data_IF_615047367140
#
_entry.id   IF_615047367140
#
_cell.length_a   1.000
_cell.length_b   1.000
_cell.length_c   1.000
_cell.angle_alpha   90.00
_cell.angle_beta   90.00
_cell.angle_gamma   90.00
#
_symmetry.space_group_name_H-M   'P 1'
#
loop_
_entity.id
_entity.type
_entity.pdbx_description
1 polymer ?
#
# COMPACT_ATOMS: atom_id res chain seq x y z
N UNK A 1 4.04 -62.40 31.82
CA UNK A 1 4.63 -60.75 31.09
C UNK A 1 4.30 -59.91 30.77
N UNK A 2 3.01 -59.56 31.60
CA UNK A 2 2.11 -58.25 31.23
C UNK A 2 2.51 -57.01 31.95
N UNK A 3 3.37 -57.28 33.11
CA UNK A 3 3.29 -56.06 33.95
C UNK A 3 4.78 -55.56 33.71
N UNK A 4 5.39 -56.24 32.77
CA UNK A 4 7.45 -54.79 32.73
C UNK A 4 6.85 -54.12 31.32
N UNK A 5 5.86 -53.91 30.71
CA UNK A 5 5.87 -53.14 29.79
C UNK A 5 5.40 -51.58 30.00
N UNK A 6 4.77 -51.33 31.23
CA UNK A 6 4.44 -50.30 31.52
C UNK A 6 5.26 -49.79 32.21
N UNK A 7 6.78 -50.50 33.06
CA UNK A 7 7.94 -49.56 33.24
C UNK A 7 9.00 -49.38 32.60
N UNK A 8 8.83 -49.95 31.33
CA UNK A 8 9.33 -49.63 30.37
C UNK A 8 9.41 -48.13 29.40
N UNK A 9 7.84 -47.43 28.80
CA UNK A 9 7.40 -46.73 28.94
C UNK A 9 7.42 -45.72 29.45
N UNK A 10 7.30 -45.94 30.61
CA UNK A 10 7.81 -44.69 31.66
C UNK A 10 9.35 -44.30 31.80
N UNK A 11 10.07 -44.99 31.28
CA UNK A 11 11.31 -44.45 31.93
C UNK A 11 11.86 -44.25 30.07
N UNK A 12 11.45 -44.22 29.53
CA UNK A 12 11.57 -43.22 27.97
C UNK A 12 11.04 -41.75 28.06
N UNK A 13 9.91 -41.97 29.15
CA UNK A 13 9.52 -40.88 29.11
C UNK A 13 10.14 -39.56 29.97
N UNK A 14 10.84 -40.44 31.19
CA UNK A 14 11.51 -39.48 32.14
C UNK A 14 13.16 -39.45 32.06
N UNK A 15 13.74 -40.42 31.03
CA UNK A 15 15.00 -39.97 30.29
C UNK A 15 14.64 -39.05 28.89
N UNK A 16 14.06 -38.49 28.49
CA UNK A 16 13.99 -37.80 27.77
C UNK A 16 13.67 -35.97 28.02
N UNK A 17 12.75 -36.29 29.66
CA UNK A 17 12.46 -34.96 30.27
C UNK A 17 13.96 -34.53 30.83
N UNK A 18 14.64 -35.65 31.37
CA UNK A 18 16.09 -35.45 31.44
C UNK A 18 17.20 -34.31 30.86
N UNK A 19 17.30 -34.69 29.82
CA UNK A 19 18.30 -34.99 28.31
C UNK A 19 18.04 -33.07 28.19
N UNK A 20 17.01 -32.56 28.13
CA UNK A 20 16.84 -31.57 27.71
C UNK A 20 16.95 -30.59 28.83
N UNK A 21 16.52 -30.68 29.92
CA UNK A 21 17.40 -29.93 31.38
C UNK A 21 18.49 -29.62 31.35
N UNK A 22 19.39 -30.94 30.62
CA UNK A 22 21.20 -30.56 30.73
C UNK A 22 21.21 -29.60 29.76
N UNK A 23 20.21 -29.68 28.62
CA UNK A 23 20.77 -28.88 26.73
C UNK A 23 20.59 -27.58 27.77
N UNK A 24 19.62 -27.24 28.62
CA UNK A 24 19.51 -25.73 29.41
C UNK A 24 20.87 -25.31 29.82
N UNK A 25 21.23 -26.43 31.01
CA UNK A 25 22.26 -26.26 31.41
C UNK A 25 23.49 -26.15 30.93
N UNK A 26 24.06 -26.55 29.62
CA UNK A 26 24.89 -26.62 28.50
C UNK A 26 25.11 -25.08 28.12
N UNK A 27 23.98 -25.09 27.60
CA UNK A 27 24.05 -23.45 27.28
C UNK A 27 23.75 -22.80 28.45
N UNK A 28 23.31 -22.10 29.31
CA UNK A 28 24.00 -21.58 30.45
C UNK A 28 25.23 -21.68 30.71
N UNK A 29 25.87 -22.79 30.74
CA UNK A 29 27.49 -22.71 30.93
C UNK A 29 28.37 -22.09 29.72
N UNK A 30 27.60 -22.19 28.37
CA UNK A 30 28.74 -21.81 27.21
C UNK A 30 28.37 -20.38 27.20
N UNK A 31 27.48 -19.63 27.86
CA UNK A 31 27.09 -18.09 27.65
C UNK A 31 28.20 -16.85 27.53
N UNK A 32 29.37 -17.78 27.73
CA UNK A 32 31.01 -16.30 27.28
C UNK A 32 31.02 -16.56 25.69
N UNK A 33 29.67 -17.73 24.82
CA UNK A 33 29.97 -17.51 23.39
C UNK A 33 28.55 -17.26 22.96
N UNK A 34 27.56 -16.47 23.22
CA UNK A 34 26.54 -16.56 22.89
C UNK A 34 25.76 -17.16 21.41
N UNK A 35 26.69 -16.97 20.65
CA UNK A 35 25.98 -17.67 19.56
C UNK A 35 25.91 -18.96 19.84
N UNK A 36 26.87 -19.64 19.90
CA UNK A 36 27.08 -21.53 20.09
C UNK A 36 26.20 -21.56 21.71
N UNK A 37 26.06 -20.66 22.59
CA UNK A 37 24.45 -20.63 23.57
C UNK A 37 23.63 -21.13 23.05
N UNK A 38 23.20 -20.14 22.31
CA UNK A 38 21.86 -19.81 21.58
C UNK A 38 21.79 -21.61 20.73
N UNK A 39 22.95 -21.48 20.13
CA UNK A 39 22.67 -23.20 18.72
C UNK A 39 22.41 -24.01 19.97
N UNK A 40 23.11 -24.44 21.61
CA UNK A 40 23.35 -25.37 21.88
C UNK A 40 21.45 -25.47 22.30
N UNK A 41 20.93 -24.25 22.57
CA UNK A 41 19.37 -24.02 23.70
C UNK A 41 18.54 -24.40 22.59
N UNK A 42 18.75 -24.34 21.33
CA UNK A 42 17.40 -24.74 20.17
C UNK A 42 17.14 -25.60 20.67
N UNK A 43 17.24 -27.21 20.57
CA UNK A 43 16.42 -28.56 20.82
C UNK A 43 15.19 -27.90 22.22
N UNK A 44 16.01 -27.00 22.97
CA UNK A 44 15.00 -27.04 24.25
C UNK A 44 14.13 -26.07 24.36
N UNK A 45 13.89 -25.60 22.72
CA UNK A 45 12.79 -24.52 22.75
C UNK A 45 11.44 -25.30 22.09
N UNK A 46 11.73 -26.04 21.94
CA UNK A 46 10.79 -27.13 21.12
C UNK A 46 10.24 -28.13 21.71
N UNK A 47 10.61 -28.72 23.09
CA UNK A 47 10.36 -29.81 24.00
C UNK A 47 9.42 -29.27 25.04
N UNK A 48 8.35 -30.20 25.39
CA UNK A 48 7.14 -30.23 26.12
C UNK A 48 7.75 -29.54 27.84
N UNK A 49 8.95 -30.20 27.92
CA UNK A 49 9.72 -30.11 29.57
C UNK A 49 10.08 -28.94 29.53
N UNK A 50 10.66 -28.01 28.55
CA UNK A 50 11.07 -27.13 28.71
C UNK A 50 11.08 -25.77 28.07
N UNK A 51 10.19 -25.90 27.14
CA UNK A 51 9.67 -24.72 26.45
C UNK A 51 7.90 -24.55 27.22
N UNK A 52 7.82 -25.52 28.40
CA UNK A 52 6.58 -25.23 29.49
C UNK A 52 7.92 -23.79 30.28
N UNK A 53 8.75 -23.76 30.27
CA UNK A 53 9.37 -23.07 31.14
C UNK A 53 9.74 -21.41 31.13
N UNK A 54 9.38 -20.46 31.45
CA UNK A 54 9.56 -19.31 31.14
C UNK A 54 11.21 -19.28 30.80
N UNK A 55 11.78 -19.44 32.06
CA UNK A 55 13.11 -19.48 32.09
C UNK A 55 14.19 -19.78 30.76
N UNK A 56 13.80 -21.17 30.42
CA UNK A 56 13.99 -21.48 29.17
C UNK A 56 14.49 -20.44 28.17
N UNK A 57 12.79 -19.52 27.46
CA UNK A 57 12.58 -18.53 26.68
C UNK A 57 13.73 -17.63 27.00
N UNK A 58 13.40 -17.24 28.44
CA UNK A 58 14.44 -15.85 28.85
C UNK A 58 15.60 -16.44 28.53
N UNK A 59 16.25 -17.54 29.07
CA UNK A 59 17.73 -17.39 28.38
C UNK A 59 18.09 -17.35 27.22
N UNK A 60 17.29 -17.89 26.23
CA UNK A 60 17.24 -17.24 24.72
C UNK A 60 17.05 -16.02 24.04
N UNK A 61 16.36 -15.62 24.74
CA UNK A 61 16.04 -14.08 24.10
C UNK A 61 17.42 -13.19 25.15
N UNK A 62 17.95 -13.60 26.60
CA UNK A 62 19.06 -13.14 27.13
C UNK A 62 20.67 -12.94 25.51
N UNK A 63 20.86 -14.39 25.42
CA UNK A 63 21.89 -14.49 24.24
C UNK A 63 21.30 -13.99 23.04
N UNK A 64 20.07 -13.60 22.77
CA UNK A 64 19.65 -12.92 21.32
C UNK A 64 20.19 -11.25 21.66
N UNK A 65 20.14 -10.93 23.08
CA UNK A 65 20.55 -9.56 23.53
C UNK A 65 21.82 -9.75 23.48
N UNK A 66 22.40 -10.81 24.09
CA UNK A 66 24.24 -10.60 23.98
C UNK A 66 24.66 -10.49 22.69
N UNK A 67 24.33 -10.69 21.91
CA UNK A 67 24.59 -11.05 20.32
C UNK A 67 24.40 -9.94 19.57
N UNK A 68 23.51 -9.03 19.80
CA UNK A 68 22.67 -8.07 19.64
C UNK A 68 23.66 -6.53 19.91
N UNK A 69 23.64 -6.72 21.39
CA UNK A 69 24.62 -5.81 21.82
C UNK A 69 25.91 -5.53 21.41
N UNK A 70 26.44 -6.64 21.26
CA UNK A 70 27.91 -6.77 20.59
C UNK A 70 27.80 -5.78 19.26
N UNK A 71 27.03 -6.26 18.18
CA UNK A 71 27.15 -5.95 16.99
C UNK A 71 26.50 -4.11 16.82
N UNK A 72 25.65 -4.21 17.89
CA UNK A 72 25.24 -2.54 17.99
C UNK A 72 26.10 -1.98 18.42
N UNK A 73 27.19 -2.59 19.68
CA UNK A 73 28.28 -1.54 19.73
C UNK A 73 29.21 -1.03 18.84
N UNK A 74 29.40 -1.94 17.77
CA UNK A 74 30.40 -1.68 16.81
C UNK A 74 29.77 -0.73 15.89
N UNK A 75 28.45 -0.38 15.86
CA UNK A 75 28.34 0.87 15.19
C UNK A 75 28.21 2.17 15.23
N UNK A 76 28.95 2.17 16.99
CA UNK A 76 29.52 3.48 17.46
C UNK A 76 30.81 3.43 17.94
N UNK A 77 31.31 2.67 17.45
CA UNK A 77 33.43 2.38 17.41
C UNK A 77 33.58 3.44 15.73
N UNK A 78 34.63 4.34 16.06
CA UNK A 78 35.32 4.91 14.63
C UNK A 78 35.36 3.94 13.45
N UNK A 79 34.85 3.70 12.53
CA UNK A 79 35.64 3.16 11.66
C UNK A 79 34.93 1.44 11.77
N UNK A 80 33.92 1.25 12.93
CA UNK A 80 33.00 0.27 13.12
C UNK A 80 32.26 -0.44 12.20
N UNK A 81 32.57 -1.67 12.03
CA UNK A 81 31.50 -2.16 11.04
C UNK A 81 30.47 -3.84 11.58
N UNK A 82 29.18 -3.15 11.75
CA UNK A 82 28.68 -4.43 12.37
C UNK A 82 28.18 -5.46 11.33
N UNK A 83 27.90 -6.97 11.86
CA UNK A 83 26.77 -7.48 10.90
C UNK A 83 25.84 -7.25 10.88
N UNK A 84 25.46 -6.33 10.13
CA UNK A 84 24.07 -5.96 9.90
C UNK A 84 22.42 -7.43 9.72
N UNK A 85 23.05 -8.80 9.14
CA UNK A 85 22.48 -9.32 9.56
C UNK A 85 22.14 -10.00 10.82
N UNK A 86 23.29 -10.62 11.48
CA UNK A 86 23.92 -11.06 12.74
C UNK A 86 22.71 -9.90 13.45
N UNK A 87 22.91 -8.71 13.74
CA UNK A 87 22.25 -7.49 14.67
C UNK A 87 20.63 -7.61 14.51
N UNK A 88 20.34 -7.59 12.99
CA UNK A 88 19.09 -7.39 13.12
C UNK A 88 18.16 -9.25 13.20
N UNK A 89 18.98 -9.94 12.58
CA UNK A 89 17.85 -11.26 13.31
C UNK A 89 18.01 -11.62 14.65
N UNK A 90 19.45 -11.19 15.69
CA UNK A 90 19.01 -10.95 17.28
C UNK A 90 17.97 -10.49 17.57
N UNK A 91 17.82 -8.96 16.92
CA UNK A 91 17.20 -8.30 17.59
C UNK A 91 15.74 -8.70 17.46
N UNK A 92 15.29 -9.23 16.29
CA UNK A 92 13.72 -9.76 16.06
C UNK A 92 13.74 -11.04 17.05
N UNK A 93 14.49 -12.38 16.89
CA UNK A 93 14.96 -12.94 18.05
C UNK A 93 14.55 -12.82 19.35
N UNK A 94 15.25 -11.89 19.87
CA UNK A 94 14.71 -11.26 20.95
C UNK A 94 13.72 -10.96 21.65
N UNK A 95 12.69 -9.99 20.64
CA UNK A 95 11.69 -9.66 20.73
C UNK A 95 10.32 -11.06 20.87
N UNK A 96 11.06 -11.88 19.80
CA UNK A 96 10.30 -13.03 19.91
C UNK A 96 10.23 -13.93 20.98
N UNK A 97 11.50 -14.35 21.40
CA UNK A 97 11.84 -15.20 22.83
C UNK A 97 11.90 -14.24 23.69
N UNK A 98 11.45 -13.05 24.37
CA UNK A 98 10.87 -12.25 25.49
C UNK A 98 9.07 -12.30 25.41
N UNK A 99 8.33 -12.23 24.53
CA UNK A 99 7.28 -12.41 24.21
C UNK A 99 6.40 -13.72 24.82
N UNK A 100 7.21 -14.70 24.21
CA UNK A 100 7.37 -16.40 24.37
C UNK A 100 7.51 -16.30 26.09
N UNK A 101 8.29 -15.96 26.39
CA UNK A 101 8.76 -15.98 27.88
C UNK A 101 7.58 -15.53 28.74
N UNK A 102 6.82 -14.44 28.62
CA UNK A 102 5.70 -13.89 28.97
C UNK A 102 4.75 -14.64 28.74
N UNK A 103 4.38 -14.80 27.55
CA UNK A 103 3.25 -15.90 27.37
C UNK A 103 3.15 -17.03 28.08
N UNK A 104 4.34 -17.53 28.11
CA UNK A 104 4.54 -18.86 29.39
C UNK A 104 4.23 -18.97 30.94
N UNK A 105 5.13 -17.67 31.32
CA UNK A 105 4.85 -17.01 32.39
C UNK A 105 3.88 -16.76 33.07
N UNK A 106 2.76 -15.96 32.11
CA UNK A 106 1.10 -15.91 32.20
C UNK A 106 0.35 -16.75 32.11
N UNK A 107 0.73 -18.17 31.73
CA UNK A 107 -0.17 -19.16 31.60
C UNK A 107 0.27 -20.19 33.01
N UNK A 108 1.24 -20.19 33.62
CA UNK A 108 1.41 -20.36 34.67
C UNK A 108 0.87 -19.69 36.18
N UNK A 109 0.73 -18.53 35.90
CA UNK A 109 0.04 -17.47 36.94
C UNK A 109 -1.43 -17.81 36.47
N UNK A 110 -2.12 -18.05 35.39
CA UNK A 110 -3.62 -17.97 35.43
C UNK A 110 -3.71 -19.78 35.65
N UNK A 111 -2.73 -20.52 35.83
CA UNK A 111 -3.29 -22.11 35.85
C UNK A 111 -2.72 -21.98 37.94
N UNK A 112 -2.08 -20.82 38.53
CA UNK A 112 -1.63 -20.71 39.57
C UNK A 112 -0.78 -21.64 40.24
N UNK A 113 -0.09 -22.28 39.32
CA UNK A 113 1.76 -22.68 39.20
C UNK A 113 2.79 -21.83 39.72
N UNK A 114 2.12 -20.27 39.58
CA UNK A 114 2.92 -19.14 39.95
C UNK A 114 1.91 -17.97 40.50
N UNK A 115 2.35 -17.53 41.26
CA UNK A 115 1.32 -16.79 42.17
C UNK A 115 0.99 -14.87 41.84
N UNK A 116 2.40 -14.56 40.83
CA UNK A 116 2.24 -13.12 40.17
C UNK A 116 3.41 -13.54 38.88
N UNK A 117 3.39 -12.58 38.12
CA UNK A 117 4.61 -12.77 37.00
C UNK A 117 5.53 -11.74 37.13
N UNK A 118 7.14 -12.29 37.09
CA UNK A 118 8.42 -12.01 38.16
C UNK A 118 8.89 -11.46 36.44
N UNK A 119 8.94 -11.48 35.67
CA UNK A 119 9.77 -11.38 34.25
C UNK A 119 9.16 -10.14 33.70
N UNK A 120 8.27 -10.04 33.06
CA UNK A 120 7.11 -9.14 32.24
C UNK A 120 7.78 -8.19 32.29
N UNK A 121 7.76 -7.53 33.47
CA UNK A 121 8.58 -5.85 33.83
C UNK A 121 9.61 -5.36 33.19
N UNK A 122 10.79 -6.77 33.47
CA UNK A 122 11.91 -6.75 33.16
C UNK A 122 12.35 -6.61 31.62
N UNK A 123 11.49 -7.58 30.87
CA UNK A 123 11.38 -7.94 29.76
C UNK A 123 11.11 -7.38 29.07
N UNK A 124 9.83 -6.35 29.15
CA UNK A 124 9.18 -5.00 28.64
C UNK A 124 10.07 -4.18 28.96
N UNK A 125 10.44 -3.55 29.98
CA UNK A 125 11.60 -2.45 29.48
C UNK A 125 13.18 -3.22 28.67
N UNK A 126 13.13 -4.23 28.85
CA UNK A 126 14.40 -4.22 27.81
C UNK A 126 14.15 -4.00 26.27
N UNK A 127 12.69 -4.53 26.06
CA UNK A 127 12.61 -4.22 24.76
C UNK A 127 11.93 -3.10 24.32
N UNK A 128 11.81 -2.42 25.06
CA UNK A 128 11.20 -0.54 24.84
C UNK A 128 12.37 0.04 24.27
N UNK A 129 13.42 -0.14 25.21
CA UNK A 129 14.85 0.29 24.86
C UNK A 129 15.23 -0.01 23.14
N UNK A 130 14.96 -1.20 22.98
CA UNK A 130 15.33 -1.72 21.29
C UNK A 130 14.49 -1.47 20.68
N UNK A 131 13.51 -1.03 20.98
CA UNK A 131 12.16 -1.15 19.49
C UNK A 131 12.54 -0.15 18.43
N UNK A 132 12.86 1.07 18.84
CA UNK A 132 13.16 1.92 17.43
C UNK A 132 13.91 1.61 17.06
N UNK A 133 14.74 0.53 16.88
CA UNK A 133 15.95 -0.28 15.74
C UNK A 133 15.10 -1.05 15.08
N UNK A 134 13.66 -1.44 15.39
CA UNK A 134 13.17 -2.25 14.69
C UNK A 134 12.42 -1.45 13.30
N UNK A 135 12.32 -0.12 13.43
CA UNK A 135 11.94 1.20 12.61
C UNK A 135 13.65 1.07 11.12
N UNK A 136 14.39 1.22 11.66
CA UNK A 136 16.01 0.83 11.37
C UNK A 136 16.15 -0.65 10.43
N UNK A 137 15.75 -1.71 10.88
CA UNK A 137 15.88 -3.15 10.60
C UNK A 137 14.66 -3.08 9.32
N UNK A 138 13.73 -2.74 9.46
CA UNK A 138 12.56 -2.27 8.41
C UNK A 138 12.87 -1.80 7.70
N UNK A 139 13.82 -0.60 7.78
CA UNK A 139 13.93 0.21 6.76
C UNK A 139 15.21 -0.37 5.60
N UNK A 140 16.13 -0.44 5.92
CA UNK A 140 17.47 -1.27 5.53
C UNK A 140 16.58 -2.83 4.38
N UNK A 141 15.97 -3.46 5.42
CA UNK A 141 15.15 -4.48 4.38
C UNK A 141 14.07 -4.18 3.22
N UNK A 142 13.37 -3.10 3.60
CA UNK A 142 12.25 -2.44 2.44
C UNK A 142 13.44 -1.76 1.60
N UNK A 143 14.87 -1.23 1.74
CA UNK A 143 15.70 -0.38 0.79
C UNK A 143 16.31 -1.81 -0.09
N UNK A 144 16.13 -2.73 0.61
CA UNK A 144 17.40 -3.73 -0.04
C UNK A 144 16.23 -4.88 -0.86
N UNK A 145 15.14 -4.59 -1.17
CA UNK A 145 13.80 -5.05 -1.79
C UNK A 145 13.14 -6.67 -1.15
N UNK A 146 13.62 -6.61 0.34
CA UNK A 146 13.36 -7.34 1.41
C UNK A 146 12.02 -7.45 2.29
N UNK A 147 10.54 -7.41 1.23
CA UNK A 147 9.62 -6.71 1.58
C UNK A 147 8.76 -7.83 3.08
N UNK A 148 9.86 -9.08 2.69
CA UNK A 148 9.49 -10.20 4.06
C UNK A 148 9.60 -9.30 5.27
N UNK A 149 11.19 -9.16 5.06
CA UNK A 149 11.81 -9.14 6.71
C UNK A 149 11.70 -7.62 7.00
N UNK A 150 10.95 -6.77 5.90
CA UNK A 150 10.65 -5.46 6.38
C UNK A 150 9.24 -5.50 6.72
N UNK A 151 7.96 -6.34 6.14
CA UNK A 151 6.93 -6.58 6.84
C UNK A 151 7.38 -7.19 8.64
N UNK A 152 7.94 -8.19 8.59
CA UNK A 152 8.91 -8.62 9.98
C UNK A 152 8.64 -7.63 11.06
N UNK A 153 9.85 -6.79 10.43
CA UNK A 153 10.19 -5.58 11.47
C UNK A 153 9.75 -4.68 12.05
N UNK A 154 8.33 -3.85 10.94
CA UNK A 154 7.74 -3.07 11.03
C UNK A 154 6.74 -3.67 12.00
N UNK A 155 6.12 -4.80 11.16
CA UNK A 155 5.34 -5.22 12.18
C UNK A 155 5.13 -5.93 13.71
N UNK A 156 6.58 -5.99 14.14
CA UNK A 156 7.06 -5.99 15.49
C UNK A 156 7.06 -4.82 16.30
N UNK A 157 7.33 -4.15 15.23
CA UNK A 157 6.95 -2.20 16.28
C UNK A 157 5.68 -1.94 15.87
N UNK A 158 4.74 -2.45 15.28
CA UNK A 158 3.27 -2.01 15.60
C UNK A 158 2.33 -2.89 16.09
N UNK A 159 3.21 -3.81 16.48
CA UNK A 159 2.05 -5.23 17.63
C UNK A 159 2.05 -4.85 18.89
N UNK A 160 3.42 -3.98 19.28
CA UNK A 160 4.08 -4.04 20.20
C UNK A 160 2.80 -3.22 21.16
N UNK A 161 2.57 -2.41 20.69
CA UNK A 161 1.18 -1.47 22.20
C UNK A 161 -0.04 -2.15 21.63
N UNK A 162 -0.50 -3.25 21.02
CA UNK A 162 -1.42 -4.48 21.47
C UNK A 162 -0.87 -5.41 22.31
N UNK A 163 0.22 -5.97 22.26
CA UNK A 163 1.16 -7.09 23.03
C UNK A 163 0.76 -6.27 24.78
N UNK A 164 0.21 -8.07 25.26
CA UNK A 164 0.31 -7.64 26.65
C UNK A 164 1.40 -7.60 27.35
N UNK A 165 2.65 -7.95 26.91
CA UNK A 165 4.16 -7.59 27.74
C UNK A 165 3.91 -6.13 27.55
N UNK A 166 3.72 -5.45 26.79
CA UNK A 166 4.14 -3.89 27.01
C UNK A 166 2.60 -3.42 27.97
N UNK A 167 1.79 -3.67 28.25
CA UNK A 167 0.85 -3.33 28.90
C UNK A 167 0.64 -1.97 30.23
N UNK A 168 1.78 -1.86 30.81
CA UNK A 168 2.32 -1.03 31.64
C UNK A 168 2.74 -0.21 31.52
N UNK A 169 3.42 -0.19 30.04
CA UNK A 169 4.16 0.88 29.55
C UNK A 169 3.82 1.82 28.56
N UNK A 170 3.29 2.73 29.24
CA UNK A 170 2.84 4.15 28.67
C UNK A 170 3.61 4.58 27.05
N UNK A 171 5.10 4.63 27.17
CA UNK A 171 5.63 5.51 26.40
C UNK A 171 4.98 3.98 25.19
N UNK A 172 5.09 3.01 24.87
CA UNK A 172 4.82 1.61 24.26
C UNK A 172 3.02 2.40 23.34
N UNK A 173 2.31 2.25 24.52
CA UNK A 173 0.81 2.27 23.97
C UNK A 173 0.27 3.78 23.26
N UNK A 174 1.38 4.73 23.95
CA UNK A 174 0.79 6.25 23.33
C UNK A 174 1.64 6.61 21.92
N UNK A 175 2.77 5.74 21.50
CA UNK A 175 3.71 5.59 20.95
C UNK A 175 3.26 6.45 19.20
N UNK A 176 3.12 7.84 19.36
CA UNK A 176 2.65 8.58 17.59
C UNK A 176 3.37 7.98 16.97
N UNK A 177 4.13 7.29 16.42
CA UNK A 177 5.21 6.81 15.28
C UNK A 177 4.20 5.60 14.63
N UNK A 178 3.64 4.77 15.85
CA UNK A 178 2.81 3.70 15.20
C UNK A 178 2.32 3.68 14.17
N UNK A 179 1.20 5.03 13.83
CA UNK A 179 0.20 4.73 12.34
C UNK A 179 1.52 5.22 11.40
N UNK A 180 2.54 5.98 11.70
CA UNK A 180 3.66 6.31 10.56
C UNK A 180 4.10 4.54 10.18
N UNK A 181 4.70 3.98 10.96
CA UNK A 181 5.69 2.53 10.86
C UNK A 181 4.52 1.28 10.27
N UNK A 182 3.09 1.82 10.57
CA UNK A 182 1.88 1.17 10.31
C UNK A 182 1.65 1.11 8.59
N UNK A 183 2.20 2.35 8.04
CA UNK A 183 2.09 2.81 6.49
C UNK A 183 3.04 1.67 5.89
N UNK A 184 4.25 1.65 6.23
CA UNK A 184 5.45 1.09 5.63
C UNK A 184 4.74 -0.20 5.69
N UNK A 185 4.78 -0.71 6.75
CA UNK A 185 4.17 -2.49 7.19
C UNK A 185 3.30 -2.80 5.79
N UNK A 186 2.49 -2.07 5.99
CA UNK A 186 1.15 -1.87 4.53
C UNK A 186 1.70 -2.04 3.71
N UNK A 187 2.53 -1.02 3.10
CA UNK A 187 3.21 -1.09 1.87
C UNK A 187 4.02 -2.20 1.38
N UNK A 188 4.69 -2.59 2.29
CA UNK A 188 5.69 -3.93 2.45
C UNK A 188 4.53 -4.87 2.18
N UNK A 189 3.66 -5.42 2.90
CA UNK A 189 2.28 -6.12 3.09
C UNK A 189 1.55 -6.17 1.61
N UNK A 190 1.96 -4.59 1.10
CA UNK A 190 1.08 -4.72 -0.63
C UNK A 190 2.10 -5.10 -1.57
N UNK A 191 3.17 -5.48 -1.39
CA UNK A 191 4.61 -5.43 -2.17
C UNK A 191 4.30 -7.40 -2.59
N UNK A 192 4.37 -8.04 -1.36
CA UNK A 192 4.32 -8.96 -1.24
C UNK A 192 2.67 -9.60 -1.22
N UNK A 193 2.00 -8.82 -2.08
CA UNK A 193 0.11 -9.23 -2.15
C UNK A 193 -0.18 -10.04 -0.86
N UNK A 194 0.22 -9.97 0.25
CA UNK A 194 -0.30 -10.40 1.71
C UNK A 194 -1.43 -9.44 1.47
N UNK A 195 -2.79 -9.41 1.56
CA UNK A 195 -4.16 -9.04 1.59
C UNK A 195 -4.19 -8.79 3.28
N UNK A 196 -4.28 -10.04 4.10
CA UNK A 196 -4.39 -9.88 5.37
C UNK A 196 -3.93 -8.63 5.85
N UNK A 197 -2.27 -9.03 6.07
CA UNK A 197 -1.76 -8.18 6.93
C UNK A 197 -1.85 -6.71 5.78
N UNK A 198 -2.03 -5.93 4.61
CA UNK A 198 -2.42 -5.09 4.54
C UNK A 198 -3.49 -4.53 5.02
N UNK A 199 -4.88 -5.30 5.11
CA UNK A 199 -6.00 -4.65 6.26
C UNK A 199 -5.60 -4.36 7.39
N UNK A 200 -4.63 -5.61 8.10
CA UNK A 200 -4.64 -5.55 9.27
C UNK A 200 -3.74 -3.94 9.59
N UNK A 201 -2.40 -3.55 8.91
CA UNK A 201 -1.49 -2.68 9.00
C UNK A 201 -2.32 -1.35 8.64
N UNK A 202 -2.56 -1.50 7.05
CA UNK A 202 -3.25 -0.10 6.72
C UNK A 202 -4.57 0.25 7.90
N UNK A 203 -5.25 -0.11 8.54
CA UNK A 203 -6.02 0.14 9.78
C UNK A 203 -5.77 0.84 10.21
N UNK A 204 -4.23 0.57 10.51
CA UNK A 204 -3.65 1.49 11.77
C UNK A 204 -3.08 2.80 11.24
N UNK A 205 -2.44 2.58 9.93
CA UNK A 205 -1.76 3.28 9.12
C UNK A 205 -2.78 4.68 8.44
N UNK A 206 -3.48 4.53 8.11
CA UNK A 206 -4.63 5.54 7.65
C UNK A 206 -4.90 6.27 8.97
N UNK A 207 -4.58 6.23 10.13
CA UNK A 207 -4.35 7.24 11.10
C UNK A 207 -3.31 8.53 10.82
N UNK A 208 -2.60 8.07 10.46
CA UNK A 208 -1.45 8.84 10.42
C UNK A 208 -1.76 10.07 9.62
N UNK A 209 -1.76 11.47 10.16
CA UNK A 209 -2.19 12.74 9.83
C UNK A 209 -1.45 13.39 8.55
N UNK A 210 -0.22 12.59 7.82
CA UNK A 210 0.31 13.65 6.59
C UNK A 210 0.64 12.20 5.68
N UNK A 211 1.12 10.67 6.28
CA UNK A 211 1.32 9.73 5.35
C UNK A 211 0.61 8.67 5.23
N UNK A 212 -1.02 8.91 6.05
CA UNK A 212 -1.87 8.03 6.01
C UNK A 212 -2.59 7.34 4.70
N UNK A 213 -2.51 8.34 3.70
CA UNK A 213 -3.02 8.18 2.15
C UNK A 213 -2.50 6.94 1.74
N UNK A 214 -0.98 6.52 2.16
CA UNK A 214 -0.47 5.28 1.43
C UNK A 214 -1.51 4.08 1.95
N UNK A 215 -1.70 3.80 3.25
CA UNK A 215 -2.30 2.76 3.67
C UNK A 215 -3.70 2.95 3.18
N UNK A 216 -4.39 3.99 2.43
CA UNK A 216 -5.67 3.87 2.45
C UNK A 216 -5.86 3.77 0.62
N UNK A 217 -4.72 4.07 0.26
CA UNK A 217 -4.22 3.49 -1.18
C UNK A 217 -4.06 2.02 -1.47
N UNK A 218 -3.29 1.18 -0.32
CA UNK A 218 -3.13 -0.06 -0.38
C UNK A 218 -4.75 -0.83 -0.15
N UNK A 219 -5.55 -0.32 0.77
CA UNK A 219 -6.76 -0.81 1.32
C UNK A 219 -7.64 -0.77 -0.34
N UNK A 220 -7.28 0.24 -1.05
CA UNK A 220 -8.09 0.65 -1.84
C UNK A 220 -8.17 -0.63 -2.96
N UNK A 221 -6.79 -0.33 -3.14
CA UNK A 221 -5.94 -2.21 -3.88
C UNK A 221 -6.56 -3.30 -3.81
N UNK A 222 -6.86 -3.37 -2.06
CA UNK A 222 -7.05 -4.64 -1.78
C UNK A 222 -8.67 -4.98 -1.99
N UNK A 223 -9.56 -3.85 -1.96
CA UNK A 223 -11.02 -3.83 -1.83
C UNK A 223 -11.35 -3.78 -3.30
N UNK A 224 -10.28 -3.36 -4.21
CA UNK A 224 -10.56 -2.93 -5.53
C UNK A 224 -10.38 -4.15 -6.69
N UNK A 225 -9.32 -4.72 -6.57
CA UNK A 225 -8.80 -5.59 -7.11
C UNK A 225 -9.64 -7.51 -6.88
N UNK A 226 -9.47 -8.33 -7.71
CA UNK A 226 -9.95 -9.68 -7.96
C UNK A 226 -11.69 -9.76 -8.03
N UNK A 227 -11.80 -11.20 -8.09
CA UNK A 227 -13.43 -11.65 -8.41
C UNK A 227 -13.96 -11.55 -7.41
N UNK A 228 -13.58 -10.62 -6.48
CA UNK A 228 -14.68 -10.33 -5.09
C UNK A 228 -14.34 -9.04 -4.77
N UNK A 229 -14.33 -8.23 -5.82
CA UNK A 229 -14.59 -6.91 -5.50
C UNK A 229 -15.19 -6.51 -4.09
N UNK A 230 -14.68 -6.01 -3.26
CA UNK A 230 -15.75 -5.04 -2.18
C UNK A 230 -16.29 -3.56 -2.63
N UNK A 231 -16.94 -3.54 -3.43
CA UNK A 231 -17.30 -2.32 -3.67
C UNK A 231 -17.48 -1.29 -2.49
N UNK A 232 -18.28 -1.74 -1.63
CA UNK A 232 -18.73 -0.67 -0.82
C UNK A 232 -17.71 -0.42 0.41
N UNK A 233 -16.70 -1.34 0.62
CA UNK A 233 -15.55 -0.70 0.98
C UNK A 233 -14.35 0.01 0.63
N UNK A 234 -14.20 -0.59 -0.84
CA UNK A 234 -13.47 0.36 -1.76
C UNK A 234 -13.84 2.01 -1.81
N UNK A 235 -15.19 2.16 -2.01
CA UNK A 235 -15.77 3.78 -1.70
C UNK A 235 -15.92 3.79 -0.63
N UNK A 236 -15.88 3.43 0.26
CA UNK A 236 -15.79 4.08 1.81
C UNK A 236 -14.69 4.38 1.63
N UNK A 237 -13.31 3.99 1.63
CA UNK A 237 -11.67 4.22 0.92
C UNK A 237 -11.55 4.74 0.63
N UNK A 238 -12.03 5.43 -0.61
CA UNK A 238 -11.72 6.75 -1.25
C UNK A 238 -12.46 7.40 -1.01
N UNK A 239 -13.50 7.31 -0.71
CA UNK A 239 -14.28 8.99 -0.02
C UNK A 239 -12.98 9.15 1.19
N UNK A 240 -12.98 8.27 2.38
CA UNK A 240 -11.91 8.87 3.50
C UNK A 240 -10.80 9.30 2.87
N UNK A 241 -9.94 8.62 1.98
CA UNK A 241 -9.35 9.44 1.11
C UNK A 241 -9.07 10.84 0.57
N UNK A 242 -10.64 11.15 0.11
CA UNK A 242 -10.46 12.42 -0.37
C UNK A 242 -10.82 13.46 0.57
N UNK A 243 -11.44 12.83 1.83
CA UNK A 243 -11.77 13.71 3.19
C UNK A 243 -10.21 13.72 3.71
N UNK A 244 -9.62 13.63 3.98
CA UNK A 244 -8.29 13.01 4.61
C UNK A 244 -7.13 13.87 4.10
N UNK A 245 -7.43 13.57 3.03
CA UNK A 245 -6.32 14.10 1.65
C UNK A 245 -6.50 14.59 0.39
N UNK A 246 -6.99 16.11 0.45
CA UNK A 246 -7.54 16.05 -0.91
C UNK A 246 -6.66 16.86 -1.52
N UNK A 247 -5.22 16.89 -1.42
CA UNK A 247 -4.13 16.88 -2.27
C UNK A 247 -3.76 15.56 -2.98
N UNK A 248 -4.20 14.37 -2.60
CA UNK A 248 -3.86 13.33 -3.19
C UNK A 248 -5.35 12.75 -4.42
N UNK A 249 -4.12 13.63 -5.10
CA UNK A 249 -5.01 13.01 -6.88
C UNK A 249 -5.51 11.75 -7.07
N UNK A 250 -4.93 10.91 -6.10
CA UNK A 250 -5.51 9.42 -7.01
C UNK A 250 -7.11 9.05 -6.26
N UNK A 251 -7.27 9.91 -4.95
CA UNK A 251 -8.57 9.36 -4.57
C UNK A 251 -9.89 10.31 -5.32
N UNK A 252 -9.12 11.25 -5.50
CA UNK A 252 -10.29 12.62 -6.47
C UNK A 252 -10.04 11.77 -7.64
N UNK A 253 -9.69 11.71 -8.68
CA UNK A 253 -9.76 10.59 -9.50
C UNK A 253 -10.48 9.38 -9.54
N UNK A 254 -10.34 8.75 -8.77
CA UNK A 254 -10.99 7.05 -8.43
C UNK A 254 -12.52 7.47 -8.39
N UNK A 255 -12.36 8.58 -7.40
CA UNK A 255 -13.72 9.29 -7.10
C UNK A 255 -14.90 9.35 -8.15
N UNK A 256 -14.10 10.33 -8.89
CA UNK A 256 -14.48 11.03 -10.11
C UNK A 256 -15.12 9.97 -11.18
N UNK A 257 -14.07 9.30 -11.66
CA UNK A 257 -14.46 7.73 -12.28
C UNK A 257 -15.68 6.74 -11.97
N UNK A 258 -15.88 6.74 -10.71
CA UNK A 258 -16.95 6.23 -9.74
C UNK A 258 -18.40 7.01 -10.07
N UNK A 259 -17.89 8.33 -10.53
CA UNK A 259 -19.52 9.12 -10.43
C UNK A 259 -19.89 9.01 -11.67
N UNK A 260 -18.87 8.46 -12.60
CA UNK A 260 -18.88 8.98 -14.26
C UNK A 260 -19.42 7.29 -14.47
N UNK A 261 -19.04 6.39 -14.12
CA UNK A 261 -19.55 4.73 -14.26
C UNK A 261 -20.62 4.94 -13.81
N UNK A 262 -21.62 5.47 -12.79
CA UNK A 262 -22.37 5.55 -12.16
C UNK A 262 -23.50 6.55 -12.67
N UNK A 263 -23.38 7.02 -13.67
CA UNK A 263 -23.94 8.35 -14.21
C UNK A 263 -24.38 9.37 -13.46
N UNK A 264 -23.79 9.66 -12.00
CA UNK A 264 -23.51 10.39 -11.02
C UNK A 264 -23.02 12.07 -11.07
N UNK A 265 -23.10 12.81 -12.26
CA UNK A 265 -21.69 13.41 -12.84
C UNK A 265 -22.44 14.63 -11.81
N UNK A 266 -23.24 15.24 -11.56
CA UNK A 266 -23.89 16.18 -10.97
C UNK A 266 -23.44 16.00 -9.71
N UNK A 267 -22.96 15.00 -8.41
CA UNK A 267 -22.68 14.66 -7.65
C UNK A 267 -20.90 15.23 -7.64
N UNK A 268 -20.54 14.60 -8.74
CA UNK A 268 -18.99 14.72 -8.99
C UNK A 268 -19.01 16.03 -9.56
N UNK A 269 -19.70 16.96 -10.00
CA UNK A 269 -19.46 18.20 -10.28
C UNK A 269 -19.36 18.91 -9.21
N UNK A 270 -20.82 18.44 -8.23
CA UNK A 270 -20.89 19.33 -7.05
C UNK A 270 -19.36 19.29 -5.52
N UNK A 271 -18.91 17.92 -5.69
CA UNK A 271 -17.82 17.32 -4.95
C UNK A 271 -16.23 18.40 -5.64
N UNK A 272 -16.08 18.29 -6.80
CA UNK A 272 -15.33 18.79 -7.75
C UNK A 272 -14.87 20.29 -7.78
N UNK A 273 -15.88 20.82 -7.76
CA UNK A 273 -15.79 22.40 -7.51
C UNK A 273 -15.84 22.92 -5.62
N UNK A 274 -16.39 21.94 -5.30
CA UNK A 274 -15.92 22.16 -3.21
C UNK A 274 -14.16 21.79 -2.86
N UNK A 275 -13.61 20.92 -3.61
CA UNK A 275 -12.44 21.00 -3.68
C UNK A 275 -11.23 21.74 -4.39
N UNK A 276 -11.88 21.89 -5.67
CA UNK A 276 -10.69 23.09 -6.15
C UNK A 276 -11.01 24.79 -5.38
N UNK A 277 -12.20 24.73 -4.68
CA UNK A 277 -12.04 25.90 -4.28
C UNK A 277 -11.16 25.85 -3.03
N UNK A 278 -11.04 25.01 -2.37
CA UNK A 278 -9.62 25.29 -1.35
C UNK A 278 -8.36 24.64 -1.76
N UNK A 279 -8.22 23.65 -3.16
CA UNK A 279 -7.59 23.41 -3.53
C UNK A 279 -7.47 23.30 -5.00
N UNK A 280 -6.94 24.68 -5.97
CA UNK A 280 -6.67 24.52 -7.21
C UNK A 280 -5.95 23.96 -7.74
N UNK A 281 -5.49 23.03 -8.76
CA UNK A 281 -4.84 22.57 -9.36
C UNK A 281 -4.93 21.80 -10.38
N UNK A 282 -4.36 22.20 -11.51
CA UNK A 282 -4.29 21.79 -12.97
C UNK A 282 -4.75 20.51 -13.14
N UNK A 283 -4.72 19.27 -12.73
CA UNK A 283 -5.79 18.30 -12.86
C UNK A 283 -6.66 18.39 -12.39
N UNK A 284 -7.45 19.12 -11.26
CA UNK A 284 -8.72 18.82 -10.59
C UNK A 284 -9.65 19.68 -11.63
N UNK A 285 -9.10 21.17 -12.29
CA UNK A 285 -9.59 22.06 -13.16
C UNK A 285 -9.96 20.73 -14.35
N UNK A 286 -8.74 19.67 -14.72
CA UNK A 286 -8.85 18.89 -16.05
C UNK A 286 -9.89 17.77 -15.81
N UNK A 287 -10.10 17.16 -14.63
CA UNK A 287 -11.26 16.24 -14.11
C UNK A 287 -12.58 17.14 -14.38
N UNK A 288 -13.12 18.26 -13.32
CA UNK A 288 -14.16 18.94 -13.68
C UNK A 288 -14.55 19.40 -15.11
N UNK A 289 -13.18 19.72 -16.17
CA UNK A 289 -13.48 19.97 -18.02
C UNK A 289 -14.21 18.16 -18.04
N UNK A 290 -13.75 17.75 -17.96
CA UNK A 290 -13.91 16.01 -18.36
C UNK A 290 -15.64 15.63 -17.79
N UNK A 291 -15.38 16.31 -16.33
CA UNK A 291 -16.92 15.62 -15.88
C UNK A 291 -18.27 17.10 -16.77
N UNK A 292 -17.79 17.98 -16.54
CA UNK A 292 -19.21 18.41 -18.00
C UNK A 292 -18.78 17.91 -19.22
N UNK A 293 -18.05 17.93 -19.56
CA UNK A 293 -17.88 16.82 -20.92
C UNK A 293 -18.90 15.64 -20.81
N UNK A 294 -19.26 15.18 -19.62
CA UNK A 294 -19.66 13.85 -19.70
C UNK A 294 -21.08 14.11 -19.39
N UNK A 295 -21.21 15.62 -18.54
CA UNK A 295 -22.61 15.76 -18.62
C UNK A 295 -23.24 16.65 -20.40
N UNK A 296 -22.31 16.70 -21.18
CA UNK A 296 -22.86 16.82 -22.35
C UNK A 296 -22.71 18.52 -22.45
N UNK A 297 -22.51 18.77 -21.11
CA UNK A 297 -22.17 20.50 -20.99
C UNK A 297 -20.71 21.10 -21.77
N UNK A 298 -20.65 20.65 -23.24
CA UNK A 298 -20.04 21.20 -24.23
C UNK A 298 -19.19 22.72 -23.84
N UNK A 299 -20.07 23.35 -24.09
CA UNK A 299 -19.69 24.93 -23.78
C UNK A 299 -19.24 25.22 -22.56
N UNK A 300 -19.54 24.53 -21.29
CA UNK A 300 -18.81 24.46 -20.01
C UNK A 300 -17.27 23.68 -19.83
N UNK A 301 -17.21 22.67 -20.41
CA UNK A 301 -15.68 21.80 -20.89
C UNK A 301 -15.13 22.71 -21.69
N UNK A 302 -15.34 23.39 -22.43
CA UNK A 302 -14.57 24.05 -23.47
C UNK A 302 -14.29 25.69 -22.65
N UNK A 303 -14.98 25.85 -21.94
CA UNK A 303 -14.41 27.20 -21.25
C UNK A 303 -13.41 26.70 -20.18
N UNK A 304 -13.56 25.47 -19.46
CA UNK A 304 -12.93 25.01 -18.50
C UNK A 304 -11.59 24.71 -18.50
N UNK A 305 -11.59 23.90 -19.86
CA UNK A 305 -10.36 23.50 -20.18
C UNK A 305 -9.21 25.08 -21.10
N UNK A 306 -10.21 25.76 -21.87
CA UNK A 306 -9.50 27.04 -22.04
C UNK A 306 -8.69 28.04 -21.59
N UNK A 307 -9.21 28.06 -19.23
CA UNK A 307 -8.72 28.42 -18.57
C UNK A 307 -7.42 27.29 -18.24
N UNK A 308 -7.36 26.40 -18.40
CA UNK A 308 -5.75 25.46 -17.92
C UNK A 308 -4.92 25.84 -19.77
N UNK A 309 -5.64 26.04 -20.86
CA UNK A 309 -4.53 26.59 -21.38
C UNK A 309 -3.72 27.51 -21.79
N UNK A 310 -4.76 28.88 -21.46
CA UNK A 310 -4.46 30.02 -20.79
C UNK A 310 -3.20 30.14 -19.85
N UNK A 311 -2.99 29.00 -18.44
CA UNK A 311 -2.51 28.81 -17.55
C UNK A 311 -1.02 28.49 -17.98
N UNK A 312 -0.88 27.31 -19.17
CA UNK A 312 -0.05 27.47 -19.84
C UNK A 312 1.24 26.39 -18.97
N UNK A 313 0.25 25.52 -18.05
CA UNK A 313 0.53 24.52 -17.27
C UNK A 313 0.73 22.94 -17.58
N UNK A 314 0.33 22.04 -16.59
CA UNK A 314 0.18 20.47 -16.93
C UNK A 314 -0.87 20.64 -17.57
N UNK A 315 -1.62 19.33 -18.74
CA UNK A 315 -2.94 19.07 -19.12
C UNK A 315 -3.15 19.96 -19.99
N UNK A 316 -2.15 20.82 -20.93
CA UNK A 316 -2.51 21.77 -22.01
C UNK A 316 -2.96 20.89 -23.12
N UNK A 317 -2.32 19.71 -24.03
CA UNK A 317 -1.96 19.22 -24.81
C UNK A 317 -3.41 18.32 -24.61
N UNK A 318 -3.70 17.64 -23.58
CA UNK A 318 -5.18 16.84 -23.16
C UNK A 318 -6.36 17.62 -23.37
N UNK A 319 -6.10 18.70 -22.67
CA UNK A 319 -7.28 20.21 -22.53
C UNK A 319 -7.43 20.24 -24.67
N UNK A 320 -6.34 20.37 -25.25
CA UNK A 320 -6.78 20.92 -26.53
C UNK A 320 -7.38 19.23 -27.26
N UNK A 321 -7.28 18.03 -26.99
CA UNK A 321 -7.29 16.90 -27.21
C UNK A 321 -9.19 16.67 -27.10
N UNK A 322 -9.44 17.46 -25.44
CA UNK A 322 -11.00 17.04 -24.96
C UNK A 322 -11.98 18.29 -25.47
N UNK A 323 -10.91 19.79 -26.10
CA UNK A 323 -11.74 20.60 -26.54
C UNK A 323 -12.10 19.79 -27.96
N UNK A 324 -11.14 19.21 -28.23
CA UNK A 324 -11.77 18.70 -30.02
C UNK A 324 -12.68 17.35 -29.57
N UNK A 325 -12.66 16.69 -28.59
CA UNK A 325 -13.76 15.76 -28.23
C UNK A 325 -15.15 16.39 -28.07
N UNK A 326 -15.00 18.07 -27.70
CA UNK A 326 -16.72 18.41 -28.27
C UNK A 326 -17.33 18.88 -28.95
N UNK A 327 -16.70 18.58 -29.95
CA UNK A 327 -16.87 19.19 -31.38
C UNK A 327 -16.88 17.30 -32.30
N UNK A 328 -16.43 16.77 -32.02
CA UNK A 328 -15.56 15.60 -32.61
C UNK A 328 -17.49 14.88 -32.66
N UNK A 329 -17.47 14.26 -30.75
CA UNK A 329 -18.30 13.65 -30.72
C UNK A 329 -19.83 13.36 -31.24
N UNK A 330 -20.35 15.55 -31.11
CA UNK A 330 -21.88 15.64 -31.62
C UNK A 330 -21.83 15.39 -32.85
N UNK A 331 -20.42 15.31 -33.63
CA UNK A 331 -20.36 15.01 -35.16
C UNK A 331 -20.82 13.54 -35.34
N UNK A 332 -19.71 12.74 -34.42
CA UNK A 332 -20.49 11.52 -34.99
C UNK A 332 -21.92 10.94 -34.57
N UNK A 333 -22.35 11.90 -33.63
CA UNK A 333 -23.61 11.14 -33.20
C UNK A 333 -24.57 11.30 -34.83
N UNK A 334 -24.41 12.48 -35.59
CA UNK A 334 -25.00 12.94 -36.72
C UNK A 334 -24.61 11.92 -37.76
N UNK A 335 -23.39 11.67 -37.70
CA UNK A 335 -22.94 10.43 -38.74
C UNK A 335 -23.72 9.14 -38.66
N UNK A 336 -24.18 8.71 -37.47
CA UNK A 336 -24.28 7.99 -36.88
C UNK A 336 -26.18 7.56 -37.02
N UNK A 337 -26.88 9.19 -37.31
CA UNK A 337 -27.90 9.23 -37.60
C UNK A 337 -28.05 9.43 -39.39
N UNK A 338 -27.19 10.04 -39.81
CA UNK A 338 -26.76 9.81 -41.31
C UNK A 338 -26.94 8.42 -41.93
N UNK A 339 -26.14 7.36 -41.49
CA UNK A 339 -25.79 6.19 -41.90
C UNK A 339 -27.58 5.26 -41.53
N UNK A 340 -28.50 6.26 -41.46
CA UNK A 340 -29.60 5.09 -41.25
C UNK A 340 -30.72 5.77 -42.23
N UNK A 341 -30.12 7.33 -43.19
CA UNK A 341 -30.93 8.09 -44.10
C UNK A 341 -30.73 7.73 -45.52
N UNK A 342 -31.57 8.07 -46.47
CA UNK A 342 -31.47 8.00 -47.37
C UNK A 342 -30.85 8.93 -48.37
N UNK A 343 -29.83 8.50 -49.19
CA UNK A 343 -29.48 10.07 -49.89
C UNK A 343 -29.99 10.81 -50.31
N UNK A 344 -31.20 10.20 -50.49
CA UNK A 344 -32.02 11.62 -51.33
C UNK A 344 -32.63 11.87 -50.61
N UNK A 345 -32.68 11.55 -48.80
CA UNK A 345 -33.33 12.38 -47.99
C UNK A 345 -32.51 14.07 -47.73
N UNK A 346 -33.91 15.03 -47.91
CA UNK A 346 -33.00 16.41 -47.72
C UNK A 346 -32.28 16.85 -46.07
N UNK A 347 -32.43 15.48 -44.99
CA UNK A 347 -31.92 15.92 -44.26
C UNK A 347 -30.30 15.09 -44.47
N UNK A 348 -30.09 14.33 -44.74
CA UNK A 348 -29.14 13.37 -45.03
C UNK A 348 -27.82 14.73 -45.49
N UNK A 349 -28.18 15.67 -46.49
CA UNK A 349 -27.39 16.66 -47.35
C UNK A 349 -27.23 17.86 -46.14
N UNK A 350 -28.23 17.93 -45.46
CA UNK A 350 -27.97 18.97 -44.24
C UNK A 350 -27.45 18.54 -43.30
N UNK A 351 -27.36 17.23 -42.58
CA UNK A 351 -26.40 16.82 -41.42
C UNK A 351 -24.86 16.82 -42.57
N UNK A 352 -24.53 16.39 -43.43
CA UNK A 352 -23.90 16.14 -43.80
C UNK A 352 -22.52 17.98 -43.91
N UNK A 353 -23.45 18.95 -43.80
CA UNK A 353 -22.92 20.29 -43.64
C UNK A 353 -23.02 20.21 -42.17
N UNK A 354 -23.49 19.90 -41.27
CA UNK A 354 -23.54 20.23 -39.79
C UNK A 354 -22.20 19.38 -39.32
N UNK A 355 -21.98 18.07 -39.67
CA UNK A 355 -20.49 17.09 -39.86
C UNK A 355 -19.45 17.85 -39.93
N UNK A 356 -19.48 18.22 -41.09
CA UNK A 356 -18.19 19.18 -41.99
C UNK A 356 -17.77 20.40 -41.07
N UNK A 357 -18.86 20.96 -40.56
CA UNK A 357 -18.60 22.02 -39.68
C UNK A 357 -17.97 21.87 -38.56
N UNK A 358 -18.94 20.77 -37.84
CA UNK A 358 -18.13 19.95 -36.10
C UNK A 358 -16.60 19.58 -36.51
N UNK A 359 -16.00 19.10 -37.65
CA UNK A 359 -14.68 18.77 -37.64
C UNK A 359 -14.24 19.73 -37.78
N UNK A 360 -14.20 21.05 -38.57
CA UNK A 360 -13.46 21.96 -38.98
C UNK A 360 -12.77 22.91 -37.86
N UNK A 361 -13.95 23.02 -36.82
CA UNK A 361 -13.69 22.73 -35.44
C UNK A 361 -12.82 22.02 -34.58
N UNK A 362 -13.25 20.76 -34.79
CA UNK A 362 -12.57 19.95 -34.17
C UNK A 362 -11.17 20.02 -34.19
N UNK A 363 -10.56 19.50 -35.65
CA UNK A 363 -9.61 20.04 -36.46
C UNK A 363 -8.53 20.69 -35.98
N UNK A 364 -8.11 21.94 -35.65
CA UNK A 364 -7.55 22.68 -35.05
C UNK A 364 -6.77 22.18 -33.90
N UNK A 365 -7.51 21.91 -32.68
CA UNK A 365 -7.57 21.55 -31.12
C UNK A 365 -6.47 20.17 -31.15
N UNK A 366 -7.06 19.10 -32.00
CA UNK A 366 -6.46 17.85 -32.26
C UNK A 366 -5.04 18.07 -33.11
N UNK A 367 -4.79 19.00 -34.10
CA UNK A 367 -3.54 19.17 -34.37
C UNK A 367 -2.75 20.05 -33.47
N UNK A 368 -2.96 20.74 -32.70
CA UNK A 368 -2.43 21.48 -31.74
C UNK A 368 -2.04 20.37 -30.65
N UNK A 369 -3.19 19.45 -30.33
CA UNK A 369 -2.39 18.36 -28.85
C UNK A 369 -1.72 17.40 -29.83
N UNK A 370 -1.73 17.07 -30.77
CA UNK A 370 0.00 16.88 -31.93
C UNK A 370 1.09 17.35 -31.94
N UNK A 371 0.99 18.62 -31.89
CA UNK A 371 2.64 19.60 -32.38
C UNK A 371 2.71 19.45 -31.06
N UNK A 372 1.75 19.55 -29.68
CA UNK A 372 2.20 19.36 -28.05
C UNK A 372 3.28 17.68 -27.78
N UNK A 373 2.31 17.38 -28.00
CA UNK A 373 2.40 15.68 -27.69
C UNK A 373 2.67 15.06 -29.13
N UNK A 374 3.44 14.76 -29.80
CA UNK A 374 4.11 14.38 -30.95
C UNK A 374 3.56 12.50 -30.89
N UNK A 375 4.38 11.80 -29.67
CA UNK A 375 4.54 10.70 -29.23
C UNK A 375 3.16 9.80 -28.55
N UNK A 376 2.13 10.48 -28.39
CA UNK A 376 0.95 10.20 -27.49
C UNK A 376 0.23 10.53 -28.71
N UNK A 377 -0.07 9.67 -29.50
CA UNK A 377 -0.92 9.74 -30.72
C UNK A 377 -2.71 9.21 -30.28
N UNK A 378 -2.96 8.92 -28.77
CA UNK A 378 -3.86 8.28 -28.15
C UNK A 378 -4.88 9.82 -28.07
N UNK A 379 -4.44 11.20 -28.42
CA UNK A 379 -4.75 12.37 -27.98
C UNK A 379 -5.17 13.13 -29.12
N UNK A 380 -4.93 12.28 -30.46
CA UNK A 380 -5.23 12.98 -32.00
C UNK A 380 -5.44 11.92 -33.39
N UNK A 381 -4.58 10.69 -33.15
CA UNK A 381 -4.36 10.32 -34.16
C UNK A 381 -5.77 9.74 -34.89
N UNK A 382 -6.72 8.76 -34.05
CA UNK A 382 -7.45 8.29 -34.58
C UNK A 382 -8.91 9.54 -35.63
N UNK A 383 -8.47 10.39 -34.49
CA UNK A 383 -9.47 11.50 -34.67
C UNK A 383 -9.48 12.58 -35.91
N UNK A 384 -8.30 12.76 -35.92
CA UNK A 384 -7.73 13.39 -37.32
C UNK A 384 -7.72 12.44 -38.31
N UNK A 385 -7.53 11.40 -38.17
CA UNK A 385 -7.93 10.44 -39.33
C UNK A 385 -8.90 10.86 -39.96
N UNK A 386 -10.03 10.60 -38.78
CA UNK A 386 -11.68 10.44 -39.40
C UNK A 386 -12.26 11.94 -39.88
N UNK A 387 -11.67 13.03 -39.43
CA UNK A 387 -11.47 14.12 -40.15
C UNK A 387 -10.89 14.53 -40.96
N UNK A 388 -9.48 14.29 -41.74
CA UNK A 388 -9.20 14.27 -42.81
C UNK A 388 -9.46 13.28 -43.59
N UNK A 389 -9.63 12.34 -43.52
CA UNK A 389 -11.29 11.72 -44.40
C UNK A 389 -12.03 12.01 -45.07
N UNK A 390 -12.96 12.52 -44.30
CA UNK A 390 -13.96 13.65 -44.87
C UNK A 390 -13.74 14.91 -45.33
N UNK A 391 -12.35 15.62 -44.44
CA UNK A 391 -12.24 17.10 -44.90
C UNK A 391 -11.15 17.25 -45.97
N UNK A 392 -10.43 16.15 -46.39
CA UNK A 392 -8.90 16.17 -47.78
C UNK A 392 -8.38 14.91 -47.10
N UNK A 393 -8.14 14.22 -48.37
CA UNK A 393 -7.90 13.23 -48.74
C UNK A 393 -6.38 12.96 -48.84
N UNK A 394 -5.20 14.27 -48.87
CA UNK A 394 -4.24 14.24 -48.76
C UNK A 394 -3.57 14.27 -47.28
N UNK A 395 -4.37 14.98 -46.81
CA UNK A 395 -3.72 14.74 -45.19
C UNK A 395 -3.62 13.63 -44.59
N UNK A 396 -5.18 12.98 -45.34
CA UNK A 396 -5.69 11.66 -44.66
C UNK A 396 -3.99 10.50 -44.70
N UNK A 397 -4.14 10.73 -46.14
CA UNK A 397 -2.97 9.55 -47.31
C UNK A 397 -1.37 9.68 -46.05
N UNK A 398 -1.10 11.43 -45.80
CA UNK A 398 -0.15 11.27 -44.90
C UNK A 398 0.15 10.77 -43.78
N UNK A 399 -0.97 11.26 -43.36
CA UNK A 399 -1.52 10.49 -41.70
C UNK A 399 -1.55 9.21 -41.25
N UNK A 400 -2.50 8.35 -42.39
CA UNK A 400 -2.49 7.01 -42.29
C UNK A 400 -1.26 6.27 -42.56
N UNK A 401 -0.56 6.87 -43.29
CA UNK A 401 1.41 6.09 -43.15
C UNK A 401 1.96 6.80 -42.07
N UNK A 402 2.10 7.81 -41.37
CA UNK A 402 2.48 8.13 -40.46
C UNK A 402 2.41 7.17 -39.40
N UNK A 403 0.50 6.71 -39.00
CA UNK A 403 0.31 6.01 -38.16
C UNK A 403 0.71 4.83 -38.57
N UNK A 404 1.01 4.06 -39.69
CA UNK A 404 2.08 2.97 -40.04
C UNK A 404 0.79 1.70 -40.01
N UNK A 405 -0.55 2.50 -40.85
CA UNK A 405 -2.00 1.68 -41.19
C UNK A 405 -1.82 1.19 -42.91
#
# INVERSE_FOLDING_TARGET
MKKILFSAALLFTVCSMSAQESVVKEAKSAKSDPVKAAEILEPALVDPSTASDPETWKLAGDFQKAIYDEENMKLYLPGGQADTTKLYSSLAKMFEYYTKCDEVEQAKVNSGELKKPKLRKKLAKTLVTVRPNLTNAGSDAYNAGNYANALKFFGLYVDAPQNPLFADEDAVKNDTLTPLIANYAALAANTLKDEAAVIKYATIGKNHKDEGYRSLMCLAEVYGKGEKTDSVQWLATIKEGVEKFPAQEYFIGNLMDYYIQKGKIDEGLTQINEILANNPTPYFMYVKGVLQYEKKDYEGAIATFNEIIAKNGDFVAESYSKIGDCYFFPAQVIVEENANLSMDDPKYATNEGKIKELYEKAKPFYEKAKELKPDNKQLWGQYLLNIYWKLNKSEYEALEKELGY
#
